data_IF_030920325629
#
_entry.id   IF_030920325629
#
_cell.length_a   1.000
_cell.length_b   1.000
_cell.length_c   1.000
_cell.angle_alpha   90.00
_cell.angle_beta   90.00
_cell.angle_gamma   90.00
#
_symmetry.space_group_name_H-M   'P 1'
#
loop_
_entity.id
_entity.type
_entity.pdbx_description
1 polymer ?
#
# COMPACT_ATOMS: atom_id res chain seq x y z
N UNK A 1 7.49 -2.91 14.44
CA UNK A 1 6.71 -2.57 13.01
C UNK A 1 7.93 -2.48 11.90
N UNK A 2 7.47 -3.44 10.81
CA UNK A 2 8.24 -3.38 10.15
C UNK A 2 7.60 -2.74 8.60
N UNK A 3 8.28 -1.67 8.55
CA UNK A 3 8.09 -0.57 6.86
C UNK A 3 8.69 -1.49 5.88
N UNK A 4 7.80 -1.18 4.87
CA UNK A 4 8.23 -1.94 3.74
C UNK A 4 8.13 -0.68 2.43
N UNK A 5 9.30 -1.27 1.30
CA UNK A 5 8.76 -0.43 0.21
C UNK A 5 9.51 -1.08 -0.66
N UNK A 6 9.01 -0.73 -2.46
CA UNK A 6 9.77 -1.33 -3.49
C UNK A 6 10.36 -0.30 -4.38
N UNK A 7 11.14 -0.70 -4.63
CA UNK A 7 12.03 0.14 -5.62
C UNK A 7 11.97 -0.52 -7.21
N UNK A 8 11.94 0.12 -8.01
CA UNK A 8 12.11 -0.23 -9.32
C UNK A 8 12.43 1.25 -10.77
N UNK A 9 13.79 0.74 -10.57
CA UNK A 9 14.04 2.09 -11.59
C UNK A 9 13.79 3.47 -11.25
N UNK A 10 13.45 3.58 -9.86
CA UNK A 10 13.44 4.87 -9.05
C UNK A 10 14.19 5.41 -7.73
N UNK A 11 15.24 5.09 -7.84
CA UNK A 11 16.07 5.09 -6.99
C UNK A 11 15.79 6.47 -6.05
N UNK A 12 16.39 7.21 -6.43
CA UNK A 12 15.97 8.30 -5.89
C UNK A 12 14.64 8.98 -5.02
N UNK A 13 13.86 8.33 -5.65
CA UNK A 13 12.60 8.84 -4.79
C UNK A 13 12.54 7.57 -3.65
N UNK A 14 13.03 6.16 -3.64
CA UNK A 14 13.15 5.43 -2.87
C UNK A 14 14.03 6.10 -1.30
N UNK A 15 15.22 5.97 -1.82
CA UNK A 15 16.39 7.09 -0.94
C UNK A 15 15.42 8.51 -0.20
N UNK A 16 14.62 9.12 -0.69
CA UNK A 16 14.25 10.14 -0.47
C UNK A 16 12.47 9.82 0.35
N UNK A 17 12.15 8.72 0.50
CA UNK A 17 11.17 8.32 1.06
C UNK A 17 12.01 7.80 2.63
N UNK A 18 13.05 7.00 2.47
CA UNK A 18 13.81 6.27 3.57
C UNK A 18 14.43 7.92 4.34
N UNK A 19 14.70 8.90 4.14
CA UNK A 19 15.36 10.17 4.33
C UNK A 19 14.02 10.82 5.48
N UNK A 20 12.66 10.88 4.31
CA UNK A 20 11.52 11.22 5.49
C UNK A 20 11.71 10.33 6.73
N UNK A 21 11.05 9.23 6.26
CA UNK A 21 11.11 8.38 7.51
C UNK A 21 12.40 8.25 8.51
N UNK A 22 13.38 8.59 8.57
CA UNK A 22 14.12 9.03 9.22
C UNK A 22 14.53 10.13 9.98
N UNK A 23 13.41 10.96 9.63
CA UNK A 23 13.45 12.33 10.46
C UNK A 23 12.60 11.87 11.66
N UNK A 24 11.40 10.61 11.92
CA UNK A 24 10.99 10.71 13.03
C UNK A 24 11.72 9.88 14.15
N UNK A 25 11.33 9.99 15.31
CA UNK A 25 12.37 9.34 15.74
C UNK A 25 11.17 7.56 15.84
N UNK A 26 10.38 7.09 15.89
CA UNK A 26 9.93 5.92 15.64
C UNK A 26 10.50 5.44 14.82
N UNK A 27 10.88 5.39 13.67
CA UNK A 27 11.73 4.95 13.24
C UNK A 27 13.19 4.09 13.48
N UNK A 28 13.42 4.50 14.25
CA UNK A 28 14.39 3.67 15.31
C UNK A 28 14.28 2.38 16.23
N UNK A 29 12.84 2.59 16.03
CA UNK A 29 12.29 1.65 17.07
C UNK A 29 11.49 0.15 15.63
N UNK A 30 11.58 0.66 14.37
CA UNK A 30 11.36 -0.28 13.08
C UNK A 30 12.40 -0.83 12.09
N UNK A 31 11.60 -1.72 11.51
CA UNK A 31 12.90 -2.85 10.92
C UNK A 31 12.21 -2.06 9.50
N UNK A 32 13.39 -1.85 8.70
CA UNK A 32 13.01 -1.79 7.08
C UNK A 32 13.41 -2.42 6.55
N UNK A 33 12.60 -2.59 5.50
CA UNK A 33 12.87 -3.63 4.20
C UNK A 33 12.51 -2.97 3.36
N UNK A 34 13.17 -2.93 2.17
CA UNK A 34 13.48 -2.16 0.68
C UNK A 34 14.12 -2.85 -0.13
N UNK A 35 12.88 -3.15 -0.90
CA UNK A 35 12.81 -4.56 -2.12
C UNK A 35 13.35 -3.80 -3.04
N UNK A 36 14.43 -3.61 -3.77
CA UNK A 36 14.84 -3.70 -5.36
C UNK A 36 13.96 -4.80 -6.06
N UNK A 37 12.94 -3.94 -6.83
CA UNK A 37 12.03 -5.00 -8.03
C UNK A 37 13.01 -5.30 -9.27
N UNK A 38 13.97 -6.09 -9.24
CA UNK A 38 14.86 -6.20 -10.75
C UNK A 38 15.09 -4.67 -11.35
N UNK A 39 15.26 -3.76 -10.68
CA UNK A 39 15.70 -2.39 -11.17
C UNK A 39 16.92 -2.63 -12.22
N UNK A 40 16.95 -2.38 -13.78
CA UNK A 40 18.04 -2.19 -15.00
C UNK A 40 19.19 -1.49 -14.48
N UNK A 41 19.00 0.10 -13.96
CA UNK A 41 19.97 0.71 -13.75
C UNK A 41 20.59 1.16 -12.22
N UNK A 42 20.26 1.62 -11.48
CA UNK A 42 20.75 1.67 -10.52
C UNK A 42 19.89 1.70 -9.34
N UNK A 43 20.70 0.96 -8.11
CA UNK A 43 20.06 0.99 -6.99
C UNK A 43 19.78 2.15 -6.44
N UNK A 44 18.81 1.75 -5.41
CA UNK A 44 18.09 2.88 -4.24
C UNK A 44 19.69 2.49 -3.40
N UNK A 45 20.37 3.99 -2.79
CA UNK A 45 21.16 3.70 -1.82
C UNK A 45 20.67 2.50 -0.14
N UNK A 46 19.31 2.87 0.21
CA UNK A 46 18.42 2.06 0.88
C UNK A 46 18.20 0.67 0.94
N UNK A 47 18.49 -0.06 -0.22
CA UNK A 47 17.77 -1.26 -1.03
C UNK A 47 18.77 -2.53 0.27
N UNK A 48 17.88 -3.42 1.03
CA UNK A 48 18.13 -4.10 1.68
C UNK A 48 17.75 -5.26 0.79
N UNK A 49 16.81 -5.60 0.43
CA UNK A 49 16.49 -6.88 -0.66
C UNK A 49 16.65 -6.47 -2.23
N UNK A 50 17.15 -7.23 -3.39
CA UNK A 50 17.07 -7.62 -4.35
C UNK A 50 16.44 -8.49 -4.94
N UNK A 51 15.37 -8.15 -6.08
CA UNK A 51 15.36 -9.32 -6.88
C UNK A 51 16.02 -9.52 -8.19
N UNK A 52 16.28 -10.37 -8.93
CA UNK A 52 17.11 -10.69 -10.17
C UNK A 52 15.89 -10.28 -11.33
N UNK A 53 14.46 -9.93 -11.27
CA UNK A 53 13.86 -9.75 -12.04
C UNK A 53 12.68 -8.68 -11.62
N UNK A 54 11.95 -7.75 -12.36
CA UNK A 54 10.48 -7.46 -11.74
C UNK A 54 9.94 -8.25 -12.13
N UNK A 55 8.93 -8.84 -10.86
CA UNK A 55 7.85 -9.33 -10.53
C UNK A 55 6.06 -8.36 -10.41
N UNK A 56 6.76 -7.10 -10.55
CA UNK A 56 5.34 -5.89 -10.78
C UNK A 56 4.91 -5.80 -8.94
N UNK A 57 4.22 -5.43 -8.50
CA UNK A 57 3.93 -4.62 -7.32
C UNK A 57 3.17 -5.77 -6.45
N UNK A 58 2.20 -6.47 -6.65
CA UNK A 58 1.93 -7.19 -6.06
C UNK A 58 2.67 -8.59 -5.69
N UNK A 59 3.23 -9.20 -6.91
CA UNK A 59 4.76 -9.98 -7.10
C UNK A 59 5.94 -9.62 -5.46
N UNK A 60 6.43 -8.42 -5.84
CA UNK A 60 6.83 -7.48 -4.54
C UNK A 60 6.56 -7.83 -3.15
N UNK A 61 5.12 -6.99 -3.10
CA UNK A 61 4.42 -7.07 -2.01
C UNK A 61 4.36 -8.54 -1.38
N UNK A 62 4.15 -9.68 -2.21
CA UNK A 62 4.53 -11.22 -1.61
C UNK A 62 5.68 -11.45 -0.98
N UNK A 63 6.52 -11.32 -1.60
CA UNK A 63 7.90 -11.27 -0.93
C UNK A 63 8.06 -10.58 0.42
N UNK A 64 7.60 -9.18 0.72
CA UNK A 64 7.60 -8.56 1.75
C UNK A 64 6.80 -9.49 2.75
N UNK A 65 5.42 -9.77 2.36
CA UNK A 65 4.47 -10.28 3.15
C UNK A 65 5.13 -12.07 3.55
N UNK A 66 6.12 -12.64 2.75
CA UNK A 66 6.83 -13.47 3.42
C UNK A 66 7.53 -13.74 4.23
N UNK A 67 8.55 -12.62 4.21
CA UNK A 67 9.68 -12.35 4.72
C UNK A 67 8.57 -11.70 6.32
N UNK A 68 7.89 -10.60 6.45
CA UNK A 68 7.06 -10.52 7.62
C UNK A 68 6.10 -11.42 8.47
N UNK A 69 5.89 -12.39 7.49
CA UNK A 69 5.14 -13.82 8.48
C UNK A 69 6.07 -14.52 9.02
N UNK A 70 7.34 -14.97 8.01
CA UNK A 70 8.22 -15.84 8.21
C UNK A 70 9.14 -15.63 9.16
N UNK A 71 9.84 -14.54 8.93
CA UNK A 71 11.25 -14.09 9.71
C UNK A 71 11.01 -13.07 10.52
N UNK A 72 9.71 -12.36 11.12
CA UNK A 72 9.74 -11.02 11.88
C UNK A 72 8.58 -12.08 12.78
N UNK A 73 8.47 -10.71 14.13
CA UNK A 73 7.55 -11.42 14.88
C UNK A 73 6.72 -9.56 15.21
N UNK A 74 6.99 -8.32 14.67
CA UNK A 74 6.24 -7.63 14.14
C UNK A 74 4.57 -7.33 14.36
N UNK A 75 4.17 -6.16 15.20
CA UNK A 75 2.64 -6.78 15.09
C UNK A 75 2.04 -5.97 13.80
N UNK A 76 2.37 -5.24 13.34
CA UNK A 76 2.26 -4.23 11.67
C UNK A 76 3.20 -4.63 10.67
N UNK A 77 2.84 -4.60 9.29
CA UNK A 77 3.52 -4.19 8.47
C UNK A 77 3.12 -2.62 7.56
N UNK A 78 3.66 -1.91 7.53
CA UNK A 78 3.58 -0.51 7.14
C UNK A 78 4.21 -0.54 5.73
N UNK A 79 3.47 -0.73 4.40
CA UNK A 79 4.02 -0.83 3.11
C UNK A 79 3.71 0.27 2.49
N UNK A 80 4.79 1.02 2.20
CA UNK A 80 4.47 2.35 1.43
C UNK A 80 4.99 2.35 0.26
N UNK A 81 4.36 3.31 -0.88
CA UNK A 81 4.96 3.67 -1.83
C UNK A 81 6.27 4.47 -1.44
N UNK A 82 6.88 4.12 -2.70
CA UNK A 82 8.33 4.92 -2.82
C UNK A 82 8.27 6.74 -2.83
N UNK A 83 6.73 7.14 -4.20
CA UNK A 83 6.45 8.36 -4.56
C UNK A 83 5.45 9.22 -3.43
N UNK A 84 5.99 8.74 -2.10
CA UNK A 84 5.18 9.28 -1.26
C UNK A 84 6.01 10.93 -0.24
N UNK A 85 4.70 11.97 -0.07
CA UNK A 85 5.44 13.24 0.32
C UNK A 85 4.83 12.85 2.10
N UNK A 86 5.41 12.94 3.12
CA UNK A 86 4.94 12.82 4.45
C UNK A 86 4.79 14.55 5.34
N UNK A 87 3.22 14.39 5.83
CA UNK A 87 3.31 16.17 5.89
C UNK A 87 3.68 15.91 8.08
N UNK A 88 4.85 16.68 8.25
CA UNK A 88 4.83 16.19 9.24
C UNK A 88 5.92 15.08 10.02
N UNK A 89 7.01 15.42 11.47
CA UNK A 89 7.93 14.26 11.65
C UNK A 89 7.34 13.43 12.19
N UNK A 90 6.01 13.26 12.95
CA UNK A 90 5.73 12.15 13.35
C UNK A 90 4.70 11.46 12.77
N UNK A 91 4.88 11.03 11.49
CA UNK A 91 4.21 10.16 10.39
C UNK A 91 3.78 9.12 10.73
N UNK A 92 4.93 8.00 11.39
CA UNK A 92 5.39 7.10 11.57
C UNK A 92 4.82 6.32 13.01
N UNK A 93 4.97 7.22 14.04
CA UNK A 93 4.32 8.01 15.40
C UNK A 93 2.74 7.63 15.48
N UNK A 94 2.48 8.60 14.70
CA UNK A 94 0.71 8.80 14.78
C UNK A 94 0.16 7.62 14.12
N UNK A 95 0.29 7.39 12.87
CA UNK A 95 0.30 6.08 11.88
C UNK A 95 -0.07 4.93 13.11
N UNK A 96 1.12 4.20 13.87
CA UNK A 96 0.93 3.48 15.02
C UNK A 96 -0.01 3.85 15.85
N UNK A 97 -0.25 4.99 16.86
CA UNK A 97 -0.74 5.08 17.57
C UNK A 97 -2.23 5.17 17.17
N UNK A 98 -2.75 6.12 16.30
CA UNK A 98 -4.04 6.45 15.67
C UNK A 98 -4.90 4.68 15.49
N UNK A 99 -3.90 3.81 14.59
CA UNK A 99 -4.31 2.64 14.24
C UNK A 99 -4.75 1.30 15.65
N UNK A 100 -3.81 1.83 16.70
CA UNK A 100 -4.06 1.27 18.01
C UNK A 100 -4.88 1.67 18.61
N UNK A 101 -5.88 2.68 18.43
CA UNK A 101 -6.47 3.60 19.64
C UNK A 101 -7.82 3.55 18.80
N UNK A 102 -8.23 2.98 17.93
CA UNK A 102 -9.53 2.56 17.16
C UNK A 102 -9.36 1.33 17.21
N UNK A 103 -8.24 0.20 17.25
CA UNK A 103 -8.26 -1.00 16.89
C UNK A 103 -8.33 -1.09 15.55
N UNK A 104 -7.97 -0.49 14.86
CA UNK A 104 -8.42 -1.16 13.39
C UNK A 104 -6.76 -1.80 12.77
N UNK A 105 -7.19 -3.15 12.00
CA UNK A 105 -6.69 -3.98 11.18
C UNK A 105 -6.02 -3.61 10.25
N UNK A 106 -6.73 -2.37 9.72
CA UNK A 106 -6.00 -1.84 8.10
C UNK A 106 -6.24 0.06 8.39
N UNK A 107 -4.90 0.62 7.92
CA UNK A 107 -5.02 1.95 8.58
C UNK A 107 -4.43 2.60 7.77
N UNK A 108 -4.50 3.74 7.25
CA UNK A 108 -3.86 4.82 6.16
C UNK A 108 -3.94 6.11 6.57
N UNK A 109 -3.17 6.94 6.47
CA UNK A 109 -3.40 8.64 6.20
C UNK A 109 -4.28 9.13 5.18
N UNK A 110 -4.63 10.46 5.00
CA UNK A 110 -5.72 10.90 3.93
C UNK A 110 -4.67 11.30 3.13
N UNK A 111 -4.82 11.53 1.91
CA UNK A 111 -4.22 12.46 0.98
C UNK A 111 -4.85 13.40 0.72
N UNK A 112 -3.74 14.52 1.09
CA UNK A 112 -4.08 16.22 1.07
C UNK A 112 -3.92 16.55 -0.81
N UNK A 113 -4.57 17.58 -1.13
CA UNK A 113 -4.79 17.80 -2.19
C UNK A 113 -4.83 16.88 -3.21
N UNK A 114 -5.46 16.04 -2.81
CA UNK A 114 -6.11 14.73 -4.06
C UNK A 114 -6.67 15.63 -5.21
N UNK A 115 -6.55 15.17 -6.60
CA UNK A 115 -7.39 14.97 -7.49
C UNK A 115 -7.84 13.52 -7.80
N UNK A 116 -8.73 13.72 -8.61
CA UNK A 116 -8.92 12.37 -9.45
C UNK A 116 -7.80 11.18 -9.97
N UNK A 117 -7.12 11.98 -10.32
CA UNK A 117 -5.69 11.79 -11.31
C UNK A 117 -4.79 11.47 -10.07
N UNK A 118 -4.82 11.59 -9.06
CA UNK A 118 -3.59 11.66 -8.07
C UNK A 118 -4.26 10.37 -7.11
N UNK A 119 -5.92 9.94 -6.77
CA UNK A 119 -6.12 9.19 -6.29
C UNK A 119 -8.10 9.08 -6.48
N UNK A 120 -8.09 7.91 -7.06
CA UNK A 120 -9.97 7.80 -8.07
C UNK A 120 -10.67 7.82 -6.83
N UNK A 121 -10.47 6.85 -5.53
CA UNK A 121 -11.17 6.94 -4.34
C UNK A 121 -11.24 8.11 -3.32
N UNK A 122 -12.34 8.77 -3.19
CA UNK A 122 -12.56 9.51 -2.26
C UNK A 122 -12.43 9.27 -1.20
N UNK A 123 -12.62 8.28 -0.82
CA UNK A 123 -12.65 8.03 1.03
C UNK A 123 -11.14 7.75 1.83
N UNK A 124 -10.38 7.98 0.31
CA UNK A 124 -8.72 8.61 0.59
C UNK A 124 -8.47 9.73 0.69
N UNK A 125 -9.35 11.02 0.18
CA UNK A 125 -8.83 12.26 0.50
C UNK A 125 -9.27 12.92 1.95
N UNK A 126 -7.94 13.73 1.83
CA UNK A 126 -8.79 14.85 3.30
C UNK A 126 -9.78 15.53 3.41
N UNK A 127 -10.71 15.24 4.16
CA UNK A 127 -11.96 15.86 4.24
C UNK A 127 -12.36 16.49 5.62
N UNK A 128 -11.27 16.56 6.17
CA UNK A 128 -11.29 17.55 7.29
C UNK A 128 -11.86 16.88 8.88
N UNK A 129 -12.14 15.54 8.47
CA UNK A 129 -13.12 14.60 9.37
C UNK A 129 -12.48 14.72 10.91
N UNK A 130 -11.06 14.35 10.77
CA UNK A 130 -10.44 13.24 11.86
C UNK A 130 -10.20 12.46 11.39
N UNK A 131 -10.04 11.26 12.21
CA UNK A 131 -9.96 9.49 12.12
C UNK A 131 -11.22 9.25 11.74
N UNK A 132 -11.64 7.80 10.77
CA UNK A 132 -12.84 7.84 9.96
C UNK A 132 -12.79 6.32 9.67
N UNK A 133 -13.68 5.39 9.88
CA UNK A 133 -14.05 4.36 9.33
C UNK A 133 -14.48 3.96 8.13
N UNK A 134 -13.68 3.49 7.41
CA UNK A 134 -14.11 3.03 6.17
C UNK A 134 -14.36 1.76 5.53
N UNK A 135 -15.00 0.94 4.90
CA UNK A 135 -14.61 -0.19 4.11
C UNK A 135 -13.79 -0.91 3.82
N UNK A 136 -13.07 0.11 3.27
CA UNK A 136 -11.37 -0.76 2.21
C UNK A 136 -10.62 0.79 1.82
N UNK A 137 -9.35 0.55 2.08
CA UNK A 137 -8.20 1.44 1.34
C UNK A 137 -7.35 1.15 0.12
N UNK A 138 -7.14 2.52 -0.44
CA UNK A 138 -6.50 2.50 -1.79
C UNK A 138 -4.85 2.15 -0.74
N UNK A 139 -3.94 1.15 -1.85
CA UNK A 139 -2.67 0.41 -1.10
C UNK A 139 -1.66 1.83 -1.62
N UNK A 140 -1.35 2.63 -1.14
CA UNK A 140 -0.95 3.71 -1.33
C UNK A 140 0.34 3.59 -0.30
N UNK A 141 -0.23 3.99 1.30
CA UNK A 141 0.34 3.71 2.52
C UNK A 141 -0.44 2.81 3.35
N UNK A 142 -1.08 1.80 3.72
CA UNK A 142 -1.12 0.85 4.32
C UNK A 142 -0.80 0.34 5.45
N UNK A 143 -0.87 0.48 6.40
CA UNK A 143 -0.38 -0.16 7.80
C UNK A 143 -1.48 -1.09 8.11
N UNK A 144 -0.84 -2.22 8.14
CA UNK A 144 -1.99 -3.93 7.85
C UNK A 144 -1.25 -4.35 9.29
N UNK A 145 -2.18 -4.89 10.64
CA UNK A 145 -2.03 -5.82 11.32
C UNK A 145 -1.90 -7.13 10.71
N UNK A 146 -0.84 -7.64 12.09
CA UNK A 146 -0.13 -8.95 11.51
C UNK A 146 -1.52 -10.24 11.37
N UNK A 147 -2.47 -10.14 12.47
CA UNK A 147 -3.71 -11.20 12.23
C UNK A 147 -4.26 -10.95 10.67
N UNK A 148 -4.56 -9.95 10.40
CA UNK A 148 -5.14 -9.93 8.40
C UNK A 148 -4.24 -10.65 7.44
N UNK A 149 -2.93 -10.15 7.99
CA UNK A 149 -2.13 -10.78 7.19
C UNK A 149 -1.94 -12.11 7.09
N UNK A 150 -1.94 -13.06 8.54
CA UNK A 150 -2.13 -14.20 8.56
C UNK A 150 -3.26 -14.77 8.21
N UNK A 151 -4.16 -14.47 8.09
CA UNK A 151 -5.45 -14.58 6.94
C UNK A 151 -5.21 -14.55 5.12
N UNK A 152 -4.38 -13.63 5.13
CA UNK A 152 -4.29 -13.36 3.68
C UNK A 152 -3.29 -14.35 3.27
N UNK A 153 -1.93 -14.88 4.33
CA UNK A 153 -0.88 -16.09 4.27
C UNK A 153 -0.08 -15.10 2.83
N UNK A 154 -1.01 -14.98 1.36
CA UNK A 154 -0.39 -14.85 0.20
C UNK A 154 -1.57 -13.90 -0.69
N UNK A 155 -1.26 -12.88 -1.69
CA UNK A 155 -2.19 -12.23 -2.38
C UNK A 155 -1.96 -13.66 -3.63
N UNK A 156 -3.32 -13.53 -4.55
CA UNK A 156 -3.60 -14.08 -5.22
C UNK A 156 -2.49 -13.82 -6.79
N UNK A 157 -1.98 -14.52 -7.55
CA UNK A 157 -1.22 -14.86 -8.62
C UNK A 157 -1.62 -13.55 -9.76
N UNK A 158 -2.90 -13.61 -9.53
CA UNK A 158 -3.95 -13.05 -11.07
C UNK A 158 -3.60 -11.49 -9.99
N UNK A 159 -3.13 -11.12 -9.05
CA UNK A 159 -3.23 -9.74 -8.88
C UNK A 159 -2.31 -9.21 -8.51
N UNK A 160 -0.88 -10.06 -9.54
CA UNK A 160 0.46 -9.53 -9.01
C UNK A 160 0.52 -8.24 -10.00
N UNK A 161 -0.05 -7.71 -10.83
CA UNK A 161 0.40 -5.87 -10.80
C UNK A 161 -0.04 -4.83 -10.20
N UNK A 162 -0.85 -5.72 -8.84
CA UNK A 162 -0.78 -4.49 -7.95
C UNK A 162 -2.48 -4.03 -7.34
N UNK A 163 -3.07 -4.58 -9.21
CA UNK A 163 -4.67 -3.85 -9.03
C UNK A 163 -5.54 -5.34 -8.04
N UNK A 164 -6.39 -4.26 -7.41
CA UNK A 164 -7.07 -5.36 -6.37
C UNK A 164 -6.56 -6.07 -4.85
N UNK A 165 -5.47 -5.69 -4.87
CA UNK A 165 -4.84 -5.90 -3.55
C UNK A 165 -5.73 -5.35 -1.80
N UNK A 166 -6.03 -4.05 -2.47
CA UNK A 166 -6.64 -3.00 -1.61
C UNK A 166 -8.24 -3.51 -1.37
N UNK A 167 -8.72 -4.10 -2.36
CA UNK A 167 -9.91 -4.67 -2.71
C UNK A 167 -10.39 -6.22 -2.01
N UNK A 168 -9.00 -7.05 -2.19
CA UNK A 168 -9.40 -8.20 -1.53
C UNK A 168 -8.69 -8.02 0.15
N UNK A 169 -8.00 -7.25 0.05
CA UNK A 169 -7.73 -6.90 2.19
C UNK A 169 -8.61 -6.54 2.42
N UNK A 170 -9.84 -5.45 1.92
CA UNK A 170 -10.45 -5.06 2.03
C UNK A 170 -12.15 -5.88 2.33
N UNK A 171 -11.86 -7.04 1.32
CA UNK A 171 -12.58 -8.16 1.68
C UNK A 171 -12.48 -9.31 2.16
N UNK A 172 -11.37 -9.28 3.17
CA UNK A 172 -10.88 -10.17 3.75
C UNK A 172 -11.36 -9.63 5.33
N UNK A 173 -10.90 -8.17 5.79
CA UNK A 173 -11.21 -7.38 6.80
C UNK A 173 -12.91 -7.67 7.08
N UNK A 174 -13.50 -7.23 6.35
CA UNK A 174 -15.18 -7.00 6.24
C UNK A 174 -15.96 -8.69 6.95
N UNK A 175 -15.19 -9.57 5.78
CA UNK A 175 -15.08 -11.00 6.23
C UNK A 175 -15.11 -11.76 7.58
N UNK A 176 -14.20 -10.98 8.10
CA UNK A 176 -13.40 -10.80 9.52
C UNK A 176 -13.93 -9.95 10.43
N UNK A 177 -15.31 -9.22 10.16
CA UNK A 177 -15.32 -8.63 10.72
C UNK A 177 -14.23 -7.24 11.86
N UNK A 178 -13.05 -6.76 11.04
CA UNK A 178 -11.88 -5.60 11.42
C UNK A 178 -12.03 -4.90 10.76
N UNK A 179 -11.75 -3.65 11.83
CA UNK A 179 -11.90 -1.76 11.25
C UNK A 179 -10.96 -1.65 10.36
N UNK A 180 -11.26 -0.81 9.44
CA UNK A 180 -10.82 -0.19 8.33
C UNK A 180 -10.46 1.30 8.74
N UNK A 181 -9.59 1.86 8.66
CA UNK A 181 -9.47 3.33 9.29
C UNK A 181 -8.45 4.18 8.48
N UNK A 182 -8.99 5.33 8.35
CA UNK A 182 -8.29 6.39 7.53
C UNK A 182 -8.36 7.72 8.35
N UNK A 183 -6.62 8.46 8.48
CA UNK A 183 -6.96 9.67 9.32
C UNK A 183 -6.86 10.98 8.66
N UNK A 184 -7.65 12.18 8.48
CA UNK A 184 -7.48 13.29 7.95
C UNK A 184 -6.12 14.14 9.13
N UNK A 185 -6.00 13.36 10.56
CA UNK A 185 -4.75 14.19 10.85
C UNK A 185 -3.80 13.67 10.79
N UNK A 186 -3.33 12.91 9.80
CA UNK A 186 -2.12 12.25 9.38
C UNK A 186 -2.26 12.27 8.09
N UNK A 187 -1.33 12.54 7.28
CA UNK A 187 -1.54 13.07 6.11
C UNK A 187 0.11 12.94 5.10
N UNK A 188 -0.70 12.46 3.82
CA UNK A 188 0.28 12.02 2.80
C UNK A 188 0.14 12.97 1.48
N UNK A 189 1.26 13.08 0.81
CA UNK A 189 0.86 13.70 -0.61
C UNK A 189 1.26 12.61 -1.49
N UNK A 190 0.98 12.15 -2.27
CA UNK A 190 0.90 11.00 -3.52
C UNK A 190 1.89 12.00 -5.15
N UNK A 191 2.97 11.50 -5.57
CA UNK A 191 3.49 12.36 -6.84
C UNK A 191 3.56 11.55 -7.80
N UNK A 192 1.81 10.81 -7.55
CA UNK A 192 1.01 9.53 -8.32
C UNK A 192 2.44 9.08 -9.51
N UNK A 193 2.01 7.71 -9.94
CA UNK A 193 2.16 6.98 -11.04
C UNK A 193 3.88 7.41 -11.62
N UNK A 194 4.88 7.82 -10.67
CA UNK A 194 6.04 8.04 -10.95
C UNK A 194 6.91 7.06 -12.22
N UNK A 195 6.43 6.02 -11.72
CA UNK A 195 6.90 4.79 -12.59
C UNK A 195 6.59 5.01 -13.93
N UNK A 196 5.43 5.23 -14.35
CA UNK A 196 4.86 5.45 -15.67
C UNK A 196 5.24 6.81 -16.09
N UNK A 197 5.01 7.86 -15.31
CA UNK A 197 5.46 8.94 -15.85
C UNK A 197 6.48 9.36 -16.53
N UNK A 198 7.68 8.85 -15.72
CA UNK A 198 9.58 8.38 -16.34
C UNK A 198 9.68 7.16 -17.08
N UNK A 199 8.94 6.86 -17.31
CA UNK A 199 8.43 5.40 -18.46
C UNK A 199 9.66 4.63 -17.94
N UNK A 200 9.16 4.32 -16.78
CA UNK A 200 10.06 3.37 -16.24
C UNK A 200 9.53 1.62 -15.68
N UNK A 201 8.54 1.63 -16.30
CA UNK A 201 8.16 0.23 -17.01
C UNK A 201 8.39 -0.79 -17.66
N UNK A 202 8.17 -1.95 -17.42
CA UNK A 202 8.73 -2.54 -18.47
C UNK A 202 8.04 -3.47 -19.93
N UNK A 203 6.83 -2.74 -19.55
CA UNK A 203 5.86 -3.08 -20.89
C UNK A 203 4.97 -1.54 -20.78
N UNK A 204 4.43 -1.44 -21.76
CA UNK A 204 3.92 -0.47 -22.25
C UNK A 204 2.58 -0.08 -20.83
N UNK A 205 2.34 1.55 -20.68
CA UNK A 205 1.49 1.89 -19.38
C UNK A 205 -0.24 1.29 -20.05
N UNK A 206 -0.56 1.33 -21.67
CA UNK A 206 -1.81 0.77 -21.43
C UNK A 206 -1.89 -0.73 -21.45
N UNK A 207 -0.73 -1.28 -21.77
CA UNK A 207 -0.66 -2.88 -22.11
C UNK A 207 -0.85 -3.07 -20.68
N UNK A 208 0.17 -2.36 -19.48
CA UNK A 208 -0.17 -2.89 -17.94
C UNK A 208 -1.43 -2.55 -17.47
N UNK A 209 -2.22 -1.68 -17.71
CA UNK A 209 -3.65 -0.99 -17.15
C UNK A 209 -4.51 -2.12 -17.37
N UNK A 210 -4.60 -2.50 -19.24
CA UNK A 210 -5.11 -3.31 -19.49
C UNK A 210 -5.40 -4.71 -18.93
N UNK A 211 -3.85 -4.78 -18.67
CA UNK A 211 -3.88 -6.48 -18.24
C UNK A 211 -4.10 -6.62 -16.24
N UNK A 212 -3.54 -5.48 -16.10
CA UNK A 212 -4.02 -5.50 -14.17
C UNK A 212 -5.91 -5.55 -14.27
N UNK A 213 -6.38 -4.83 -14.94
CA UNK A 213 -7.91 -4.69 -15.01
C UNK A 213 -8.27 -5.69 -15.38
N UNK A 214 -7.89 -6.58 -16.48
CA UNK A 214 -8.42 -7.74 -16.89
C UNK A 214 -8.00 -9.01 -15.76
N UNK A 215 -6.82 -8.97 -15.30
CA UNK A 215 -6.65 -9.96 -13.74
C UNK A 215 -7.36 -9.74 -12.82
N UNK A 216 -7.81 -8.74 -12.68
CA UNK A 216 -8.65 -8.07 -11.28
C UNK A 216 -9.83 -8.88 -11.30
N UNK A 217 -10.61 -8.25 -12.92
CA UNK A 217 -11.87 -8.36 -12.68
C UNK A 217 -11.85 -10.09 -12.79
N UNK A 218 -11.49 -10.97 -13.58
CA UNK A 218 -11.01 -12.41 -13.73
C UNK A 218 -11.40 -12.90 -12.48
N UNK A 219 -10.25 -12.31 -11.81
CA UNK A 219 -9.70 -12.91 -10.08
C UNK A 219 -11.36 -12.89 -9.51
N UNK A 220 -12.01 -11.69 -8.96
CA UNK A 220 -13.01 -10.94 -8.14
C UNK A 220 -14.14 -11.93 -8.96
N UNK A 221 -14.96 -12.07 -10.12
CA UNK A 221 -15.72 -12.67 -10.86
C UNK A 221 -15.77 -13.82 -10.08
N UNK A 222 -14.96 -14.99 -10.45
CA UNK A 222 -14.82 -16.08 -10.22
C UNK A 222 -13.78 -16.89 -9.01
N UNK A 223 -14.11 -15.75 -7.77
CA UNK A 223 -13.77 -15.85 -6.68
C UNK A 223 -15.06 -15.60 -5.82
N UNK A 224 -14.77 -16.30 -4.28
CA UNK A 224 -15.88 -16.60 -3.25
C UNK A 224 -16.10 -14.57 -2.75
N UNK A 225 -15.43 -13.79 -3.36
CA UNK A 225 -15.21 -12.17 -2.81
C UNK A 225 -16.10 -11.77 -3.87
N UNK A 226 -16.66 -12.51 -5.45
CA UNK A 226 -17.24 -11.48 -5.72
C UNK A 226 -18.54 -10.54 -5.86
N UNK A 227 -19.52 -11.13 -4.70
CA UNK A 227 -20.62 -9.99 -4.35
C UNK A 227 -19.97 -8.84 -2.99
N UNK A 228 -18.61 -9.15 -2.79
CA UNK A 228 -18.38 -8.64 -1.45
C UNK A 228 -17.11 -7.15 -2.33
N UNK A 229 -16.73 -7.78 -3.29
CA UNK A 229 -15.55 -6.92 -4.48
C UNK A 229 -16.66 -5.57 -4.77
N UNK A 230 -17.90 -6.19 -5.34
CA UNK A 230 -18.65 -5.50 -6.05
C UNK A 230 -19.34 -4.50 -5.07
N UNK A 231 -19.66 -4.37 -4.04
CA UNK A 231 -20.23 -3.50 -2.93
C UNK A 231 -19.07 -3.09 -2.16
N UNK A 232 -17.98 -3.53 -2.01
CA UNK A 232 -17.08 -2.43 -1.79
C UNK A 232 -16.25 -1.63 -3.00
N UNK A 233 -16.63 -1.50 -4.24
CA UNK A 233 -16.05 -0.86 -5.67
C UNK A 233 -17.18 0.01 -5.84
N UNK A 234 -18.41 -0.09 -5.42
CA UNK A 234 -19.46 0.67 -5.15
C UNK A 234 -19.73 1.95 -3.78
N UNK A 235 -19.38 1.12 -3.13
CA UNK A 235 -19.02 1.95 -1.92
C UNK A 235 -18.22 2.98 -2.26
N UNK A 236 -16.86 2.85 -2.56
CA UNK A 236 -15.81 3.79 -2.87
C UNK A 236 -16.28 4.52 -3.97
N UNK A 237 -16.74 4.33 -5.33
CA UNK A 237 -17.63 5.35 -6.03
C UNK A 237 -18.64 6.19 -5.65
N UNK A 238 -19.63 5.75 -5.05
CA UNK A 238 -20.12 6.55 -4.31
C UNK A 238 -19.98 7.32 -2.52
N UNK A 239 -18.75 7.66 -2.22
CA UNK A 239 -18.19 8.07 -1.59
C UNK A 239 -18.06 9.53 -1.35
N UNK A 240 -19.26 9.96 -0.68
CA UNK A 240 -19.05 11.26 -0.15
C UNK A 240 -18.93 12.34 0.98
#
# INVERSE_FOLDING_TARGET
MLIATLNHNLPDLTDNLVRQLSLDPKFNDCELMVVDNGSKESLAKSTTHKLDKNIFFGGGFNVVLDYFLNETTHDYLYFLNNDLIFHGPSFLSTSLEEAQMVDAAVYSPSIINASIEQCHWKQMWNWGRGLRYVKWIDFQAPLIRRDILEKIKQFPEQLIYGWGLDFYTGCVADKLKLRTAVSDANTICHLNSQTFKQNKIDIGVNEFCRMAEKNMNEYFLNSEYNSLYLQLRTYGEQYK
#
